data_IF_336204489903
#
_entry.id   IF_336204489903
#
_cell.length_a   1.000
_cell.length_b   1.000
_cell.length_c   1.000
_cell.angle_alpha   90.00
_cell.angle_beta   90.00
_cell.angle_gamma   90.00
#
_symmetry.space_group_name_H-M   'P 1'
#
loop_
_entity.id
_entity.type
_entity.pdbx_description
1 polymer ?
#
# COMPACT_ATOMS: atom_id res chain seq x y z
N UNK A 1 -15.25 -11.66 25.69
CA UNK A 1 -14.76 -12.20 24.32
C UNK A 1 -15.76 -11.33 23.59
N UNK A 2 -17.53 -11.76 24.10
CA UNK A 2 -18.20 -10.74 23.07
C UNK A 2 -18.62 -9.62 23.12
N UNK A 3 -18.34 -9.15 24.43
CA UNK A 3 -18.80 -7.50 24.22
C UNK A 3 -17.64 -6.96 24.11
N UNK A 4 -16.26 -7.02 24.31
CA UNK A 4 -15.03 -6.56 24.28
C UNK A 4 -14.91 -6.51 22.38
N UNK A 5 -15.38 -7.48 21.70
CA UNK A 5 -15.55 -7.59 20.21
C UNK A 5 -16.85 -6.86 19.76
N UNK A 6 -17.66 -6.80 20.30
CA UNK A 6 -18.91 -5.92 20.09
C UNK A 6 -18.57 -4.69 20.09
N UNK A 7 -17.70 -3.92 20.76
CA UNK A 7 -17.55 -2.50 21.54
C UNK A 7 -16.32 -1.94 20.29
N UNK A 8 -14.85 -3.00 20.06
CA UNK A 8 -14.07 -3.02 19.21
C UNK A 8 -14.79 -2.54 17.69
N UNK A 9 -16.04 -3.39 17.48
CA UNK A 9 -16.26 -3.50 16.22
C UNK A 9 -16.66 -2.67 15.40
N UNK A 10 -17.92 -2.37 16.57
CA UNK A 10 -18.69 -0.55 16.24
C UNK A 10 -17.86 0.61 16.44
N UNK A 11 -17.35 0.44 16.77
CA UNK A 11 -16.15 1.46 17.05
C UNK A 11 -15.38 1.91 15.66
N UNK A 12 -14.79 0.82 15.40
CA UNK A 12 -13.71 0.26 13.83
C UNK A 12 -14.97 0.49 12.40
N UNK A 13 -15.51 0.23 12.81
CA UNK A 13 -16.82 -0.22 11.72
C UNK A 13 -17.95 1.17 11.64
N UNK A 14 -18.09 1.60 12.45
CA UNK A 14 -19.06 2.48 13.00
C UNK A 14 -20.78 1.75 13.74
N UNK A 15 -21.15 2.60 14.19
CA UNK A 15 -22.08 2.65 15.24
C UNK A 15 -22.98 1.77 14.66
N UNK A 16 -23.23 1.61 13.62
CA UNK A 16 -24.51 1.12 12.77
C UNK A 16 -24.06 0.11 11.73
N UNK A 17 -22.25 -0.04 11.74
CA UNK A 17 -21.83 -1.26 10.83
C UNK A 17 -21.77 -0.57 9.26
N UNK A 18 -21.48 1.17 9.08
CA UNK A 18 -21.95 1.80 7.81
C UNK A 18 -20.52 1.48 6.83
N UNK A 19 -19.72 1.26 7.64
CA UNK A 19 -18.20 1.25 6.20
C UNK A 19 -18.77 -0.42 5.67
N UNK A 20 -19.08 -0.58 6.44
CA UNK A 20 -19.20 -2.10 6.14
C UNK A 20 -20.50 -2.15 4.89
N UNK A 21 -21.00 -1.41 5.11
CA UNK A 21 -22.48 -1.34 4.05
C UNK A 21 -21.90 -0.81 3.14
N UNK A 22 -21.22 0.34 3.03
CA UNK A 22 -20.77 1.53 1.89
C UNK A 22 -19.64 0.69 1.19
N UNK A 23 -18.52 -0.28 1.85
CA UNK A 23 -17.69 -1.19 1.15
C UNK A 23 -18.30 -2.18 0.51
N UNK A 24 -19.42 -2.79 0.85
CA UNK A 24 -19.96 -3.91 -0.07
C UNK A 24 -20.59 -3.31 -0.96
N UNK A 25 -21.70 -2.36 -0.83
CA UNK A 25 -22.07 -1.71 -2.12
C UNK A 25 -21.25 -0.99 -2.89
N UNK A 26 -19.73 -0.54 -2.38
CA UNK A 26 -18.64 -0.25 -3.34
C UNK A 26 -18.50 -1.37 -4.49
N UNK A 27 -18.20 -2.43 -3.47
CA UNK A 27 -17.73 -3.74 -4.24
C UNK A 27 -18.33 -4.60 -5.51
N UNK A 28 -20.10 -4.13 -5.40
CA UNK A 28 -21.11 -4.44 -6.03
C UNK A 28 -21.34 -4.03 -7.29
N UNK A 29 -21.15 -2.55 -6.92
CA UNK A 29 -20.79 -1.75 -7.78
C UNK A 29 -19.66 -2.07 -9.02
N UNK A 30 -18.50 -1.98 -8.38
CA UNK A 30 -17.51 -2.34 -8.77
C UNK A 30 -17.31 -3.67 -9.60
N UNK A 31 -17.36 -4.99 -9.15
CA UNK A 31 -18.12 -6.02 -9.58
C UNK A 31 -18.96 -5.90 -11.14
N UNK A 32 -19.86 -5.11 -10.88
CA UNK A 32 -21.11 -4.88 -11.99
C UNK A 32 -20.55 -4.30 -12.94
N UNK A 33 -19.86 -2.96 -12.54
CA UNK A 33 -19.38 -1.98 -14.04
C UNK A 33 -17.86 -2.49 -14.64
N UNK A 34 -16.88 -3.57 -13.97
CA UNK A 34 -15.91 -4.15 -14.26
C UNK A 34 -16.70 -5.43 -15.17
N UNK A 35 -17.56 -6.08 -14.87
CA UNK A 35 -18.09 -7.19 -15.50
C UNK A 35 -19.01 -6.88 -17.00
N UNK A 36 -19.31 -6.41 -16.63
CA UNK A 36 -19.98 -5.10 -17.52
C UNK A 36 -19.35 -4.90 -18.75
N UNK A 37 -18.42 -4.48 -18.60
CA UNK A 37 -16.96 -4.49 -19.59
C UNK A 37 -16.63 -5.15 -20.38
N UNK A 38 -16.91 -6.35 -20.32
CA UNK A 38 -16.54 -7.48 -20.99
C UNK A 38 -14.45 -7.70 -20.80
N UNK A 39 -13.94 -7.09 -19.99
CA UNK A 39 -12.67 -7.18 -19.51
C UNK A 39 -12.17 -8.14 -18.91
N UNK A 40 -11.77 -9.05 -19.77
CA UNK A 40 -11.26 -10.44 -18.98
C UNK A 40 -9.78 -10.49 -19.07
N UNK A 41 -8.92 -10.80 -17.64
CA UNK A 41 -7.73 -11.29 -17.75
C UNK A 41 -7.43 -12.80 -17.39
N UNK A 42 -6.54 -13.39 -17.79
CA UNK A 42 -6.10 -14.83 -17.30
C UNK A 42 -4.94 -14.62 -16.74
N UNK A 43 -5.49 -14.67 -15.21
CA UNK A 43 -4.62 -14.68 -13.94
C UNK A 43 -4.55 -15.98 -13.56
N UNK A 44 -2.83 -16.67 -12.97
CA UNK A 44 -2.79 -17.53 -12.24
C UNK A 44 -3.39 -17.55 -10.57
N UNK A 45 -3.96 -18.70 -10.14
CA UNK A 45 -4.07 -18.56 -8.88
C UNK A 45 -3.23 -17.90 -8.15
N UNK A 46 -2.15 -18.41 -7.93
CA UNK A 46 -1.05 -17.35 -7.30
C UNK A 46 -1.09 -15.95 -6.82
N UNK A 47 -1.78 -15.23 -7.98
CA UNK A 47 -1.86 -13.78 -7.83
C UNK A 47 -2.83 -13.54 -7.06
N UNK A 48 -4.08 -14.37 -6.76
CA UNK A 48 -4.66 -14.14 -6.21
C UNK A 48 -4.22 -14.21 -4.52
N UNK A 49 -3.88 -15.40 -4.48
CA UNK A 49 -3.76 -15.65 -3.23
C UNK A 49 -2.47 -14.65 -2.74
N UNK A 50 -1.77 -13.99 -3.57
CA UNK A 50 -0.31 -12.79 -3.37
C UNK A 50 -0.56 -11.54 -3.31
N UNK A 51 -2.14 -11.28 -3.90
CA UNK A 51 -3.06 -10.10 -3.50
C UNK A 51 -3.02 -10.10 -1.89
N UNK A 52 -4.51 -11.15 -2.04
CA UNK A 52 -4.75 -11.51 -0.62
C UNK A 52 -3.56 -11.36 0.73
N UNK A 53 -2.70 -12.22 0.48
CA UNK A 53 -2.08 -12.06 1.80
C UNK A 53 -1.31 -10.56 1.62
N UNK A 54 -0.66 -10.19 0.41
CA UNK A 54 0.37 -8.85 0.86
C UNK A 54 -0.74 -7.73 1.11
N UNK A 55 -1.74 -7.66 0.07
CA UNK A 55 -3.01 -6.50 0.51
C UNK A 55 -3.36 -6.67 2.21
N UNK A 56 -3.92 -7.97 1.92
CA UNK A 56 -4.34 -7.78 3.39
C UNK A 56 -3.64 -7.41 4.85
N UNK A 57 -2.19 -7.56 4.69
CA UNK A 57 -1.39 -7.86 5.77
C UNK A 57 -0.66 -6.13 5.57
N UNK A 58 -0.58 -5.69 4.61
CA UNK A 58 -0.37 -3.71 4.17
C UNK A 58 -0.76 -3.36 4.80
N UNK A 59 -2.23 -3.08 4.52
CA UNK A 59 -3.31 -2.98 5.64
C UNK A 59 -3.69 -2.69 6.81
N UNK A 60 -3.92 -3.80 7.19
CA UNK A 60 -3.47 -4.32 8.42
C UNK A 60 -2.32 -3.58 9.42
N UNK A 61 -1.34 -3.62 8.71
CA UNK A 61 0.10 -3.20 9.01
C UNK A 61 -0.09 -1.66 9.52
N UNK A 62 -1.06 -1.19 8.44
CA UNK A 62 -1.12 0.38 8.19
C UNK A 62 -1.71 0.20 9.61
N UNK A 63 -2.91 -0.26 9.58
CA UNK A 63 -4.16 -0.13 10.80
C UNK A 63 -3.43 0.23 12.04
N UNK A 64 -2.58 -0.78 12.62
CA UNK A 64 -2.08 -1.33 13.26
C UNK A 64 -0.50 -0.20 13.77
N UNK A 65 -0.25 0.79 13.09
CA UNK A 65 0.24 1.89 12.98
C UNK A 65 -0.07 3.08 13.62
N UNK A 66 -1.75 3.12 12.70
CA UNK A 66 -2.61 3.56 13.18
C UNK A 66 -3.10 4.89 13.94
N UNK A 67 -3.17 5.83 14.63
CA UNK A 67 -3.94 6.64 15.99
C UNK A 67 -4.93 6.33 16.19
N UNK A 68 -5.89 5.98 15.37
CA UNK A 68 -7.72 6.08 15.74
C UNK A 68 -8.10 4.74 16.72
N UNK A 69 -7.02 3.75 16.71
CA UNK A 69 -7.46 2.48 16.86
C UNK A 69 -6.64 2.74 18.93
N UNK A 70 -5.92 3.64 18.89
CA UNK A 70 -5.08 3.44 19.52
C UNK A 70 -6.06 4.37 21.00
N UNK A 71 -6.94 5.41 20.82
CA UNK A 71 -7.98 6.08 21.94
C UNK A 71 -8.73 5.04 21.81
N UNK A 72 -9.03 3.87 21.21
CA UNK A 72 -10.26 3.26 21.56
C UNK A 72 -9.38 2.24 22.46
N UNK A 73 -8.33 1.99 22.23
CA UNK A 73 -7.64 0.78 23.43
C UNK A 73 -7.24 1.56 24.92
N UNK A 74 -6.77 2.85 24.86
CA UNK A 74 -6.68 3.35 26.10
C UNK A 74 -8.27 3.77 26.95
N UNK A 75 -9.00 3.59 26.59
CA UNK A 75 -10.36 3.67 27.40
C UNK A 75 -10.90 2.35 28.20
N UNK A 76 -10.06 1.42 26.69
CA UNK A 76 -10.41 -0.11 27.69
C UNK A 76 -9.68 -0.68 28.53
N UNK A 77 -8.31 -0.47 28.01
CA UNK A 77 -7.50 -0.79 29.52
C UNK A 77 -7.32 0.02 31.03
N UNK A 78 -8.14 1.08 30.93
CA UNK A 78 -9.01 1.29 31.91
C UNK A 78 -9.70 0.71 33.01
N UNK A 79 -10.14 -0.62 32.19
CA UNK A 79 -11.43 -1.10 32.62
C UNK A 79 -10.95 -2.89 33.15
N UNK A 80 -10.87 -3.61 34.08
CA UNK A 80 -10.35 -5.15 34.51
C UNK A 80 -10.69 -5.94 33.08
N UNK A 81 -9.76 -6.26 32.37
CA UNK A 81 -9.54 -6.86 30.95
C UNK A 81 -8.51 -8.44 31.00
N UNK A 82 -8.90 -9.48 30.55
CA UNK A 82 -8.46 -10.61 30.38
C UNK A 82 -7.79 -10.40 29.27
N UNK A 83 -6.71 -10.95 29.30
CA UNK A 83 -5.04 -9.97 28.49
C UNK A 83 -5.76 -10.95 26.43
N UNK A 84 -5.88 -12.71 27.10
CA UNK A 84 -6.26 -13.18 25.70
C UNK A 84 -7.14 -13.13 25.02
N UNK A 85 -8.17 -13.09 25.81
CA UNK A 85 -9.96 -12.66 25.65
C UNK A 85 -9.80 -11.21 24.73
N UNK A 86 -8.82 -10.17 25.62
CA UNK A 86 -8.71 -9.03 24.78
C UNK A 86 -8.08 -9.25 23.62
N UNK A 87 -6.91 -9.79 22.99
CA UNK A 87 -6.22 -9.72 21.86
C UNK A 87 -6.72 -10.63 20.95
N UNK A 88 -7.29 -11.52 21.37
CA UNK A 88 -8.05 -11.78 20.23
C UNK A 88 -9.40 -11.51 19.28
N UNK A 89 -10.00 -10.74 20.69
CA UNK A 89 -11.15 -9.99 20.57
C UNK A 89 -10.40 -8.91 19.40
N UNK A 90 -9.41 -8.35 19.99
CA UNK A 90 -8.78 -6.91 18.99
C UNK A 90 -8.26 -7.03 17.48
N UNK A 91 -7.47 -8.20 17.56
CA UNK A 91 -7.00 -8.90 16.04
C UNK A 91 -8.37 -9.34 15.31
N UNK A 92 -9.16 -10.23 15.66
CA UNK A 92 -10.39 -10.25 14.98
C UNK A 92 -11.26 -9.45 14.80
N UNK A 93 -11.76 -8.08 15.50
CA UNK A 93 -12.37 -6.94 15.23
C UNK A 93 -11.39 -6.40 13.87
N UNK A 94 -10.27 -5.95 14.01
CA UNK A 94 -9.57 -5.50 13.24
C UNK A 94 -8.98 -6.17 11.84
N UNK A 95 -9.09 -7.67 11.93
CA UNK A 95 -9.08 -8.57 10.48
C UNK A 95 -10.49 -8.61 10.06
N UNK A 96 -11.52 -8.39 10.70
CA UNK A 96 -12.91 -8.04 10.35
C UNK A 96 -13.03 -7.11 9.37
N UNK A 97 -12.81 -6.17 10.06
CA UNK A 97 -12.06 -4.76 9.28
C UNK A 97 -11.93 -4.21 7.91
N UNK A 98 -10.35 -4.97 8.29
CA UNK A 98 -9.65 -4.86 7.01
C UNK A 98 -10.29 -5.98 5.92
N UNK A 99 -10.56 -6.88 5.85
CA UNK A 99 -11.03 -7.75 4.93
C UNK A 99 -12.27 -7.23 4.29
N UNK A 100 -13.44 -6.64 5.13
CA UNK A 100 -14.53 -6.36 4.79
C UNK A 100 -14.44 -5.07 4.07
N UNK A 101 -13.63 -3.78 4.30
CA UNK A 101 -13.81 -2.23 4.01
C UNK A 101 -12.51 -2.34 3.18
N UNK A 102 -11.88 -3.35 2.71
CA UNK A 102 -10.32 -2.83 2.30
C UNK A 102 -9.95 -4.21 0.83
N UNK A 103 -10.01 -5.28 1.48
CA UNK A 103 -9.74 -6.63 0.83
C UNK A 103 -11.04 -6.99 -0.04
N UNK A 104 -12.19 -6.96 0.11
CA UNK A 104 -13.52 -7.55 -0.44
C UNK A 104 -13.42 -6.85 -2.05
N UNK A 105 -13.42 -5.05 -1.74
CA UNK A 105 -12.86 -4.67 -2.97
C UNK A 105 -12.40 -4.82 -3.77
N UNK A 106 -10.93 -5.62 -3.59
CA UNK A 106 -10.12 -5.89 -4.74
C UNK A 106 -10.51 -7.34 -5.18
N UNK A 107 -11.08 -8.13 -4.00
CA UNK A 107 -11.84 -9.88 -4.33
C UNK A 107 -12.71 -8.97 -5.16
N UNK A 108 -13.63 -8.80 -5.32
CA UNK A 108 -14.48 -8.26 -6.26
C UNK A 108 -14.10 -7.35 -7.60
N UNK A 109 -13.08 -7.36 -7.42
CA UNK A 109 -12.55 -7.03 -8.95
C UNK A 109 -11.96 -7.96 -9.91
N UNK A 110 -10.95 -8.95 -8.89
CA UNK A 110 -10.36 -10.03 -9.68
C UNK A 110 -11.26 -11.20 -9.57
N UNK A 111 -12.73 -11.40 -9.16
CA UNK A 111 -13.78 -12.01 -9.40
C UNK A 111 -14.32 -11.71 -10.24
N UNK A 112 -14.73 -10.29 -10.73
CA UNK A 112 -15.48 -9.61 -12.25
C UNK A 112 -14.58 -10.00 -13.38
N UNK A 113 -13.08 -10.02 -13.40
CA UNK A 113 -12.05 -9.89 -14.35
C UNK A 113 -11.43 -11.03 -15.23
N UNK A 114 -11.82 -12.19 -14.00
CA UNK A 114 -11.24 -14.12 -13.95
C UNK A 114 -12.10 -14.48 -13.41
N UNK A 115 -12.64 -15.69 -14.37
CA UNK A 115 -13.13 -17.18 -13.80
C UNK A 115 -12.72 -17.64 -12.67
N UNK A 116 -12.87 -18.23 -11.42
CA UNK A 116 -12.56 -18.74 -10.49
C UNK A 116 -13.08 -19.50 -10.14
N UNK A 117 -12.34 -20.89 -9.77
CA UNK A 117 -13.20 -22.17 -9.00
C UNK A 117 -14.02 -21.51 -7.32
N UNK A 118 -14.33 -22.06 -6.83
CA UNK A 118 -14.83 -22.05 -5.35
C UNK A 118 -14.03 -22.51 -4.58
N UNK A 119 -13.28 -23.51 -4.93
CA UNK A 119 -11.92 -23.69 -4.20
C UNK A 119 -11.00 -22.59 -4.11
N UNK A 120 -10.16 -21.80 -5.25
CA UNK A 120 -9.65 -20.71 -5.41
C UNK A 120 -10.17 -20.02 -4.38
N UNK A 121 -11.30 -19.73 -4.42
CA UNK A 121 -11.87 -18.25 -3.62
C UNK A 121 -11.54 -18.54 -2.52
N UNK A 122 -12.36 -19.69 -1.82
CA UNK A 122 -12.19 -20.40 -0.35
C UNK A 122 -10.81 -20.19 -0.11
N UNK A 123 -9.88 -20.82 -0.99
CA UNK A 123 -8.01 -20.73 -0.77
C UNK A 123 -7.93 -19.37 -0.29
N UNK A 124 -7.85 -18.15 -0.91
CA UNK A 124 -8.36 -16.75 -1.30
C UNK A 124 -8.57 -16.24 -0.24
N UNK A 125 -9.76 -16.03 0.48
CA UNK A 125 -10.14 -15.94 1.84
C UNK A 125 -9.39 -16.37 3.03
N UNK A 126 -9.24 -17.58 3.12
CA UNK A 126 -8.16 -18.49 4.11
C UNK A 126 -6.57 -17.37 4.45
N UNK A 127 -5.88 -17.09 3.06
CA UNK A 127 -4.61 -16.47 3.08
C UNK A 127 -5.37 -15.18 3.59
N UNK A 128 -6.58 -14.21 3.40
CA UNK A 128 -6.44 -13.17 3.71
C UNK A 128 -6.95 -13.25 5.23
N UNK A 129 -7.59 -14.43 5.69
CA UNK A 129 -7.45 -14.29 7.66
C UNK A 129 -6.13 -15.05 8.33
N UNK A 130 -5.54 -15.91 7.35
CA UNK A 130 -3.79 -16.03 7.99
C UNK A 130 -3.31 -14.71 7.57
N UNK A 131 -2.96 -13.84 6.74
CA UNK A 131 -2.46 -12.79 6.68
C UNK A 131 -2.71 -11.54 8.09
N UNK A 132 -4.40 -11.52 8.46
CA UNK A 132 -4.52 -10.58 9.18
C UNK A 132 -4.25 -11.20 11.02
N UNK A 133 -3.75 -12.93 10.80
CA UNK A 133 -3.33 -13.06 12.24
C UNK A 133 -2.11 -12.76 12.24
N UNK A 134 -1.35 -13.57 11.19
CA UNK A 134 0.32 -13.39 10.72
C UNK A 134 0.89 -11.68 11.43
N UNK A 135 0.09 -10.61 10.20
CA UNK A 135 0.78 -9.46 10.86
C UNK A 135 0.37 -8.87 11.66
N UNK A 136 -0.79 -9.46 12.92
CA UNK A 136 -0.61 -9.25 14.26
C UNK A 136 0.77 -9.45 14.92
N UNK A 137 1.11 -10.81 14.70
CA UNK A 137 2.40 -11.35 15.21
C UNK A 137 3.20 -11.20 14.99
N UNK A 138 3.41 -10.51 13.52
CA UNK A 138 4.80 -9.72 13.84
C UNK A 138 4.90 -8.56 13.65
N UNK A 139 3.70 -7.86 14.31
CA UNK A 139 3.86 -6.57 14.81
C UNK A 139 4.45 -6.70 15.80
N UNK A 140 3.84 -7.36 16.83
CA UNK A 140 4.28 -8.05 18.29
C UNK A 140 5.78 -8.39 18.47
N UNK A 141 6.44 -9.24 17.73
CA UNK A 141 7.52 -9.50 17.26
C UNK A 141 8.58 -8.47 17.11
N UNK A 142 7.97 -7.65 15.79
CA UNK A 142 8.56 -6.42 15.50
C UNK A 142 8.93 -5.32 16.78
N UNK A 143 8.04 -5.05 17.67
CA UNK A 143 7.82 -4.23 19.01
C UNK A 143 8.99 -4.48 19.89
N UNK A 144 8.97 -6.00 20.21
CA UNK A 144 10.12 -6.57 20.59
C UNK A 144 11.61 -7.21 20.74
N UNK A 145 11.74 -5.83 18.94
CA UNK A 145 12.86 -6.10 18.64
C UNK A 145 13.87 -7.70 17.81
N UNK A 146 12.66 -8.43 17.70
CA UNK A 146 13.02 -9.94 17.10
C UNK A 146 12.55 -9.32 15.77
N UNK A 147 13.34 -8.53 14.73
CA UNK A 147 13.02 -7.95 13.33
C UNK A 147 13.03 -8.99 12.41
N UNK A 148 14.45 -9.81 12.98
CA UNK A 148 14.64 -11.34 11.72
C UNK A 148 13.57 -11.72 11.29
N UNK A 149 12.96 -12.39 12.76
CA UNK A 149 11.65 -13.68 12.53
C UNK A 149 10.53 -12.79 12.38
N UNK A 150 10.12 -11.65 12.45
CA UNK A 150 9.60 -10.29 11.68
C UNK A 150 9.09 -10.19 10.26
N UNK A 151 10.60 -10.65 9.79
CA UNK A 151 10.30 -10.50 8.14
C UNK A 151 10.38 -12.04 7.85
N UNK A 152 11.12 -12.68 8.22
CA UNK A 152 11.40 -14.06 7.80
C UNK A 152 10.32 -15.07 7.49
N UNK A 153 9.38 -15.05 8.24
CA UNK A 153 8.01 -15.85 8.38
C UNK A 153 7.03 -15.46 7.24
N UNK A 154 6.81 -13.94 7.53
CA UNK A 154 6.19 -13.76 5.98
C UNK A 154 6.64 -14.22 4.66
N UNK A 155 8.26 -13.72 4.62
CA UNK A 155 9.07 -13.94 3.60
C UNK A 155 8.68 -15.93 3.02
N UNK A 156 8.83 -16.39 3.96
CA UNK A 156 8.63 -17.79 3.81
C UNK A 156 6.99 -18.17 3.25
N UNK A 157 6.05 -17.21 4.16
CA UNK A 157 4.96 -17.84 2.87
C UNK A 157 4.73 -17.21 2.01
N UNK A 158 5.33 -16.05 1.37
CA UNK A 158 5.15 -15.41 0.31
C UNK A 158 6.11 -16.26 -0.86
N UNK A 159 7.47 -17.31 -0.21
CA UNK A 159 7.88 -18.49 -1.02
C UNK A 159 7.26 -19.38 -1.63
N UNK A 160 6.58 -19.99 -0.30
CA UNK A 160 5.77 -20.84 -0.52
C UNK A 160 4.26 -20.66 -1.58
N UNK A 161 3.73 -19.55 -1.56
CA UNK A 161 2.68 -19.05 -2.52
C UNK A 161 3.28 -18.97 -3.89
N UNK A 162 4.59 -18.28 -3.82
CA UNK A 162 5.37 -18.61 -6.08
C UNK A 162 5.73 -19.90 -5.95
N UNK A 163 6.22 -20.69 -5.31
CA UNK A 163 6.86 -21.74 -5.47
C UNK A 163 6.32 -23.32 -5.59
N UNK A 164 5.26 -23.24 -4.64
CA UNK A 164 4.29 -23.83 -4.35
C UNK A 164 3.56 -24.51 -5.77
N UNK A 165 3.29 -25.63 -6.25
CA UNK A 165 2.04 -25.89 -7.74
C UNK A 165 1.03 -26.31 -6.92
N UNK A 166 1.16 -26.68 -5.97
CA UNK A 166 -0.28 -27.55 -5.66
C UNK A 166 -0.73 -26.73 -4.56
N UNK A 167 -1.85 -26.39 -4.83
CA UNK A 167 -3.13 -25.50 -3.55
C UNK A 167 -2.86 -25.91 -2.66
N UNK A 168 -3.15 -27.40 -1.85
CA UNK A 168 -2.93 -28.67 -0.54
C UNK A 168 -1.70 -27.75 -0.23
N UNK A 169 -0.83 -27.44 -1.11
CA UNK A 169 0.39 -27.48 0.19
C UNK A 169 0.00 -25.72 0.64
N UNK A 170 -0.47 -24.87 -0.30
CA UNK A 170 -0.39 -23.67 -0.01
C UNK A 170 -1.80 -23.40 1.32
N UNK A 171 -2.52 -24.07 1.42
CA UNK A 171 -3.41 -24.03 2.51
C UNK A 171 -3.08 -25.04 3.65
N UNK A 172 -2.38 -26.44 3.66
CA UNK A 172 -1.39 -27.08 4.83
C UNK A 172 -0.87 -25.62 5.50
N UNK A 173 -0.08 -25.12 4.54
CA UNK A 173 0.83 -23.91 5.41
C UNK A 173 -0.48 -22.95 5.83
N UNK A 174 -0.49 -22.14 5.29
CA UNK A 174 -2.08 -21.25 5.54
C UNK A 174 -2.55 -21.85 6.91
N UNK A 175 -3.02 -22.90 7.25
CA UNK A 175 -3.42 -23.21 8.29
C UNK A 175 -2.26 -23.28 9.42
N UNK A 176 -1.08 -24.01 8.95
CA UNK A 176 0.20 -24.37 9.97
C UNK A 176 0.25 -22.34 10.68
N UNK A 177 0.65 -21.81 9.73
CA UNK A 177 0.60 -20.10 9.80
C UNK A 177 -0.39 -19.39 10.62
N UNK A 178 -1.26 -20.04 10.63
CA UNK A 178 -2.47 -19.48 11.33
C UNK A 178 -2.34 -19.97 12.57
N UNK A 179 -2.53 -21.42 12.92
CA UNK A 179 -2.59 -21.98 14.12
C UNK A 179 -1.27 -21.54 15.01
N UNK A 180 0.10 -21.25 13.91
CA UNK A 180 1.50 -20.66 14.81
C UNK A 180 1.14 -19.30 15.28
N UNK A 181 -0.02 -18.45 14.11
CA UNK A 181 0.23 -17.34 14.91
C UNK A 181 -1.00 -16.92 15.76
N UNK A 182 -2.04 -18.50 16.36
CA UNK A 182 -2.68 -17.70 17.40
C UNK A 182 -2.20 -18.25 18.38
N UNK A 183 -1.31 -19.46 18.45
CA UNK A 183 -0.41 -20.08 19.70
C UNK A 183 0.68 -18.82 20.15
N UNK A 184 1.08 -17.91 19.13
CA UNK A 184 2.29 -17.11 19.25
C UNK A 184 1.07 -16.22 20.19
N UNK A 185 0.07 -15.04 19.76
CA UNK A 185 -1.14 -14.54 20.43
C UNK A 185 -1.46 -14.93 21.52
N UNK A 186 -1.39 -16.17 21.88
CA UNK A 186 -2.23 -16.34 22.94
C UNK A 186 -0.88 -16.38 24.17
N UNK A 187 0.06 -16.38 24.08
CA UNK A 187 1.40 -15.83 24.70
C UNK A 187 1.62 -13.86 24.65
N UNK A 188 1.42 -13.30 24.00
CA UNK A 188 1.27 -12.34 23.65
C UNK A 188 0.62 -11.45 25.12
N UNK A 189 1.50 -9.71 25.73
CA UNK A 189 1.00 -8.94 26.44
C UNK A 189 0.10 -7.88 25.34
N UNK A 190 -1.14 -7.94 25.46
CA UNK A 190 -1.88 -6.95 24.91
C UNK A 190 -1.36 -5.26 24.65
N UNK A 191 -0.50 -5.28 25.86
CA UNK A 191 0.24 -3.71 25.77
C UNK A 191 1.37 -3.72 25.00
N UNK A 192 1.54 -4.58 23.87
CA UNK A 192 2.13 -4.84 22.47
C UNK A 192 2.01 -4.08 21.45
N UNK A 193 0.38 -4.13 22.11
CA UNK A 193 -0.37 -3.12 20.74
C UNK A 193 -0.39 -1.57 20.95
N UNK A 194 0.25 -1.12 22.31
CA UNK A 194 -0.18 -0.18 22.44
C UNK A 194 1.25 0.76 22.08
N UNK A 195 0.54 2.01 21.66
CA UNK A 195 1.92 2.75 20.96
C UNK A 195 1.66 3.88 21.75
N UNK A 196 2.34 4.78 22.71
CA UNK A 196 1.89 6.15 22.57
C UNK A 196 3.02 6.77 21.58
N UNK A 197 2.53 7.85 21.38
CA UNK A 197 3.18 8.57 20.74
C UNK A 197 4.24 9.00 21.09
N UNK A 198 5.32 8.90 20.54
CA UNK A 198 6.52 8.95 21.04
C UNK A 198 6.95 10.78 20.55
N UNK A 199 7.14 12.10 21.70
CA UNK A 199 7.43 13.02 21.04
C UNK A 199 8.29 13.03 20.41
N UNK A 200 8.34 13.60 19.32
CA UNK A 200 9.69 13.46 18.38
C UNK A 200 10.09 14.32 18.74
N UNK A 201 12.27 13.82 19.18
CA UNK A 201 12.98 14.89 19.21
C UNK A 201 13.08 15.69 18.62
N UNK A 202 13.51 17.12 18.84
CA UNK A 202 13.71 17.90 18.25
C UNK A 202 15.46 17.75 17.46
N UNK A 203 15.14 17.57 16.26
CA UNK A 203 16.51 17.57 15.32
C UNK A 203 17.30 18.52 15.65
N UNK A 204 18.04 18.76 16.15
CA UNK A 204 19.11 19.38 16.19
C UNK A 204 20.45 19.58 15.63
N UNK A 205 20.15 20.98 14.88
CA UNK A 205 21.01 20.92 13.40
C UNK A 205 22.71 21.30 13.77
N UNK A 206 23.23 20.28 13.04
CA UNK A 206 24.86 20.94 12.66
C UNK A 206 25.46 20.95 11.96
N UNK A 207 25.69 22.24 11.07
CA UNK A 207 26.23 22.16 9.88
C UNK A 207 25.89 23.49 9.01
N UNK A 208 26.82 24.20 8.54
CA UNK A 208 27.08 25.33 7.89
C UNK A 208 26.27 25.54 6.56
N UNK A 209 26.57 24.59 5.69
CA UNK A 209 25.82 24.77 4.35
C UNK A 209 24.91 24.21 4.09
N UNK A 210 23.70 24.99 3.83
CA UNK A 210 22.50 23.94 3.41
C UNK A 210 22.20 23.69 1.89
N UNK A 211 22.12 22.55 1.02
CA UNK A 211 21.84 22.57 0.30
C UNK A 211 20.63 21.94 0.08
N UNK A 212 19.78 22.26 -1.13
CA UNK A 212 18.22 22.27 -1.52
C UNK A 212 18.35 20.56 -1.91
N UNK A 213 18.69 20.00 -2.43
CA UNK A 213 18.19 18.81 -2.69
C UNK A 213 18.92 17.11 -1.14
N UNK A 214 19.84 17.91 -0.38
CA UNK A 214 20.16 17.44 1.15
C UNK A 214 19.17 17.72 1.69
N UNK A 215 18.02 18.85 1.61
CA UNK A 215 16.84 19.17 2.26
C UNK A 215 15.91 18.19 1.54
N UNK A 216 15.84 18.28 0.36
CA UNK A 216 14.54 17.22 -0.37
C UNK A 216 14.98 15.92 0.44
N UNK A 217 16.14 15.45 0.05
CA UNK A 217 16.10 13.68 0.66
C UNK A 217 16.06 13.84 2.08
N UNK A 218 16.31 14.45 3.06
CA UNK A 218 16.08 14.63 4.04
C UNK A 218 14.82 14.46 4.86
N UNK A 219 14.07 15.49 4.19
CA UNK A 219 12.61 15.36 4.05
C UNK A 219 12.15 14.57 4.02
N UNK A 220 12.69 13.65 2.71
CA UNK A 220 11.72 12.50 1.98
C UNK A 220 12.11 11.18 3.63
N UNK A 221 13.11 11.04 3.49
CA UNK A 221 13.80 10.26 4.99
C UNK A 221 13.13 10.39 6.15
N UNK A 222 12.81 11.74 6.44
CA UNK A 222 11.97 11.91 7.44
C UNK A 222 10.63 11.31 8.13
N UNK A 223 10.22 11.82 6.43
CA UNK A 223 8.83 11.76 6.49
C UNK A 223 7.59 10.23 6.44
N UNK A 224 7.61 9.54 7.10
CA UNK A 224 7.38 8.34 7.25
C UNK A 224 6.04 7.81 5.98
N UNK A 225 5.14 8.55 5.89
CA UNK A 225 4.00 8.78 4.64
C UNK A 225 5.17 8.37 3.76
N UNK A 226 5.89 9.50 3.58
CA UNK A 226 6.51 8.89 2.08
C UNK A 226 7.58 7.76 1.93
N UNK A 227 8.27 7.79 3.03
CA UNK A 227 8.94 6.07 3.06
C UNK A 227 8.15 5.01 2.49
N UNK A 228 6.62 5.18 3.23
CA UNK A 228 5.91 3.85 3.70
C UNK A 228 5.24 3.64 1.93
N UNK A 229 4.63 5.05 1.42
CA UNK A 229 4.59 4.84 0.24
C UNK A 229 5.15 4.64 -0.95
N UNK A 230 6.73 4.73 -0.75
CA UNK A 230 7.56 4.84 -1.62
C UNK A 230 8.15 2.79 -1.47
N UNK A 231 8.05 2.44 -0.54
CA UNK A 231 8.42 1.14 -0.26
C UNK A 231 6.76 0.32 -0.96
N UNK A 232 5.38 0.96 -0.30
CA UNK A 232 4.59 -0.09 -1.08
C UNK A 232 4.56 0.15 -2.68
N UNK A 233 5.43 1.54 -3.48
CA UNK A 233 5.19 1.26 -4.80
C UNK A 233 6.33 0.47 -5.16
N UNK A 234 7.41 -0.06 -4.73
CA UNK A 234 8.48 -0.81 -4.77
C UNK A 234 7.79 -2.40 -4.67
N UNK A 235 7.02 -2.50 -3.82
CA UNK A 235 6.17 -3.92 -3.67
C UNK A 235 5.73 -4.39 -4.69
N UNK A 236 4.55 -3.13 -4.87
CA UNK A 236 3.41 -3.44 -6.59
C UNK A 236 4.50 -3.32 -7.75
N UNK A 237 5.81 -2.92 -7.76
CA UNK A 237 6.75 -2.60 -8.94
C UNK A 237 7.20 -4.17 -8.58
N UNK A 238 7.38 -4.97 -7.82
CA UNK A 238 7.64 -6.30 -8.08
C UNK A 238 6.34 -7.72 -8.45
N UNK A 239 5.08 -6.46 -8.05
CA UNK A 239 4.10 -7.73 -7.78
C UNK A 239 3.45 -7.90 -9.00
N UNK A 240 3.78 -6.22 -9.90
CA UNK A 240 2.30 -5.89 -11.07
C UNK A 240 3.11 -7.02 -12.44
N UNK A 241 4.44 -7.44 -12.14
CA UNK A 241 4.49 -8.15 -13.68
C UNK A 241 4.34 -9.24 -13.80
N UNK A 242 3.48 -9.77 -12.01
CA UNK A 242 3.29 -11.13 -12.16
C UNK A 242 1.32 -11.28 -12.42
N UNK A 243 0.64 -9.74 -12.24
CA UNK A 243 -0.43 -10.18 -13.08
C UNK A 243 -0.75 -9.76 -14.04
N UNK A 244 0.02 -8.81 -14.67
CA UNK A 244 0.29 -8.17 -16.35
C UNK A 244 1.49 -9.53 -16.69
N UNK A 245 0.61 -10.31 -17.71
CA UNK A 245 1.26 -11.28 -18.90
C UNK A 245 1.08 -10.25 -20.05
N UNK A 246 1.51 -11.19 -21.31
CA UNK A 246 1.33 -11.18 -22.41
C UNK A 246 -0.30 -11.33 -22.89
N UNK A 247 -1.21 -10.70 -22.57
CA UNK A 247 -2.61 -10.67 -22.93
C UNK A 247 -3.31 -10.09 -23.96
N UNK A 248 -3.66 -11.45 -24.95
CA UNK A 248 -4.28 -10.84 -26.51
C UNK A 248 -3.32 -9.55 -27.50
N UNK A 249 -2.12 -9.78 -27.37
CA UNK A 249 -1.31 -9.29 -27.90
C UNK A 249 -1.13 -7.72 -27.71
N UNK A 250 -1.74 -6.92 -26.34
CA UNK A 250 -1.41 -5.91 -25.92
C UNK A 250 -0.43 -5.90 -25.10
N UNK A 251 1.06 -5.24 -24.85
CA UNK A 251 2.16 -5.47 -23.72
C UNK A 251 1.73 -4.46 -22.79
N UNK A 252 1.05 -5.29 -21.33
CA UNK A 252 0.72 -4.55 -20.40
C UNK A 252 1.88 -3.48 -19.55
N UNK A 253 2.82 -3.34 -20.01
CA UNK A 253 4.47 -3.52 -19.74
C UNK A 253 4.12 -2.04 -19.13
N UNK A 254 3.90 -0.98 -20.21
CA UNK A 254 3.47 0.30 -19.87
C UNK A 254 2.67 0.89 -18.44
N UNK A 255 1.39 0.58 -18.97
CA UNK A 255 0.24 0.08 -17.72
C UNK A 255 0.97 0.17 -16.59
N UNK A 256 1.58 -0.95 -16.32
CA UNK A 256 2.33 -0.59 -14.90
C UNK A 256 3.10 0.11 -14.26
N UNK A 257 3.71 0.58 -15.57
CA UNK A 257 4.91 2.11 -15.38
C UNK A 257 4.17 2.88 -14.73
N UNK A 258 2.67 3.54 -15.65
CA UNK A 258 1.79 4.08 -15.35
C UNK A 258 1.39 4.55 -13.79
N UNK A 259 1.17 3.12 -13.00
CA UNK A 259 0.58 3.27 -12.19
C UNK A 259 1.43 3.20 -10.81
N UNK A 260 2.50 2.60 -11.29
CA UNK A 260 3.68 2.91 -10.22
C UNK A 260 4.02 4.63 -10.10
N UNK A 261 3.47 5.52 -11.30
CA UNK A 261 3.56 6.79 -11.39
C UNK A 261 2.79 7.49 -9.94
N UNK A 262 1.70 6.68 -9.27
CA UNK A 262 1.07 6.93 -7.90
C UNK A 262 2.04 7.64 -6.79
N UNK A 263 2.77 7.94 -6.80
CA UNK A 263 3.57 8.24 -5.52
C UNK A 263 3.31 9.74 -5.07
N UNK A 264 2.21 9.76 -4.30
CA UNK A 264 1.37 10.76 -3.74
C UNK A 264 2.22 12.25 -2.74
N UNK A 265 2.73 11.43 -2.46
CA UNK A 265 3.41 12.38 -1.03
C UNK A 265 4.65 12.63 -2.14
N UNK A 266 5.42 12.56 -2.90
CA UNK A 266 6.49 13.13 -3.20
C UNK A 266 5.56 13.97 -4.40
N UNK A 267 4.39 14.05 -4.86
CA UNK A 267 3.90 14.54 -5.90
C UNK A 267 3.53 15.77 -5.36
N UNK A 268 3.10 16.03 -3.96
CA UNK A 268 2.16 16.93 -3.20
C UNK A 268 2.97 17.49 -2.14
N UNK A 269 4.72 17.65 -2.14
CA UNK A 269 5.77 18.54 -1.08
C UNK A 269 5.34 20.00 -1.18
N UNK A 270 5.38 20.41 -2.67
CA UNK A 270 4.54 22.14 -2.17
C UNK A 270 3.47 22.16 -1.14
N UNK A 271 2.67 21.54 -1.85
CA UNK A 271 0.88 21.59 -1.15
C UNK A 271 1.10 20.92 -0.05
N UNK A 272 2.36 20.32 0.46
CA UNK A 272 2.12 20.14 2.00
C UNK A 272 2.54 21.10 2.73
N UNK A 273 3.71 21.61 2.52
CA UNK A 273 4.07 22.98 3.27
C UNK A 273 4.34 24.31 2.20
N UNK A 274 3.10 24.87 2.68
CA UNK A 274 2.82 26.13 2.07
C UNK A 274 4.33 27.33 2.41
N UNK A 275 4.54 27.01 3.61
CA UNK A 275 5.42 28.07 3.92
C UNK A 275 6.80 27.97 3.20
N UNK A 276 7.21 26.59 2.59
CA UNK A 276 8.21 26.53 1.67
C UNK A 276 7.83 27.17 0.01
N UNK A 277 6.66 26.73 -0.33
CA UNK A 277 6.17 27.33 -1.33
C UNK A 277 5.88 28.79 -1.60
N UNK A 278 5.47 29.48 -0.48
CA UNK A 278 5.34 31.16 -0.08
C UNK A 278 6.82 31.66 -0.53
N UNK A 279 7.92 30.95 0.28
CA UNK A 279 9.28 31.48 0.21
C UNK A 279 10.18 31.39 -1.18
N UNK A 280 9.53 29.89 -2.04
CA UNK A 280 10.05 29.68 -2.83
C UNK A 280 9.27 30.65 -3.94
N UNK A 281 8.27 31.42 -3.94
CA UNK A 281 7.94 32.38 -4.47
C UNK A 281 8.29 34.02 -4.60
N UNK A 282 8.83 33.96 -3.33
CA UNK A 282 8.94 35.43 -3.11
C UNK A 282 10.91 35.54 -3.17
N UNK A 283 11.15 34.14 -3.79
CA UNK A 283 12.80 35.09 -3.91
C UNK A 283 12.75 34.59 -5.89
N UNK A 284 13.26 35.36 -6.09
CA UNK A 284 13.71 35.97 -7.79
C UNK A 284 14.58 34.46 -8.01
N UNK A 285 14.20 34.02 -9.46
CA UNK A 285 15.18 33.12 -10.26
C UNK A 285 15.41 31.97 -9.50
N UNK A 286 14.71 31.37 -8.06
CA UNK A 286 15.19 30.43 -7.38
C UNK A 286 13.93 29.30 -7.01
N UNK A 287 12.64 29.87 -8.05
CA UNK A 287 12.11 28.83 -8.58
C UNK A 287 12.09 27.78 -9.56
N UNK A 288 12.95 28.40 -10.86
CA UNK A 288 12.99 27.51 -11.21
C UNK A 288 14.34 26.46 -11.08
N UNK A 289 15.54 27.05 -10.50
CA UNK A 289 16.30 26.15 -9.56
C UNK A 289 15.68 25.54 -8.68
N UNK A 290 14.72 25.39 -7.84
CA UNK A 290 14.08 24.51 -6.95
C UNK A 290 13.21 23.28 -7.44
N UNK A 291 12.29 24.20 -8.72
CA UNK A 291 11.33 23.32 -9.91
C UNK A 291 12.79 21.90 -10.61
N UNK A 292 13.44 22.32 -10.90
CA UNK A 292 14.41 21.86 -11.53
C UNK A 292 14.86 20.06 -10.82
N UNK A 293 15.44 20.84 -9.28
CA UNK A 293 16.18 19.99 -8.58
C UNK A 293 14.83 18.95 -7.95
N UNK A 294 13.57 19.61 -7.51
CA UNK A 294 12.48 18.62 -7.16
C UNK A 294 12.33 17.77 -8.47
N UNK A 295 11.89 18.18 -9.44
CA UNK A 295 11.95 17.24 -11.06
C UNK A 295 12.73 16.35 -11.01
N UNK A 296 14.19 16.32 -10.92
CA UNK A 296 15.30 15.34 -10.85
C UNK A 296 14.93 14.53 -9.76
N UNK A 297 14.34 15.14 -8.46
CA UNK A 297 14.32 13.96 -7.39
C UNK A 297 12.86 13.16 -7.77
N UNK A 298 11.76 13.53 -7.98
CA UNK A 298 10.72 12.56 -8.71
C UNK A 298 11.12 11.72 -9.60
N UNK A 299 11.95 12.09 -10.54
CA UNK A 299 12.71 11.50 -11.40
C UNK A 299 13.43 10.21 -11.06
N UNK A 300 14.03 10.37 -10.06
CA UNK A 300 14.94 9.54 -9.41
C UNK A 300 14.07 8.33 -8.78
N UNK A 301 13.21 8.76 -7.96
CA UNK A 301 11.86 8.23 -6.98
C UNK A 301 11.66 7.31 -7.85
N UNK A 302 10.55 7.93 -8.89
CA UNK A 302 9.96 7.08 -10.22
C UNK A 302 11.01 5.89 -10.35
N UNK A 303 12.02 6.72 -11.14
CA UNK A 303 12.64 5.78 -11.91
C UNK A 303 13.27 4.76 -11.37
N UNK A 304 13.80 4.71 -9.87
CA UNK A 304 14.09 3.62 -9.22
C UNK A 304 12.73 2.80 -9.41
N UNK A 305 12.00 3.07 -8.62
CA UNK A 305 10.81 1.90 -8.74
C UNK A 305 10.40 1.52 -10.09
N UNK A 306 10.40 2.49 -11.20
CA UNK A 306 10.31 1.61 -12.51
C UNK A 306 11.35 0.62 -12.63
N UNK A 307 12.68 0.96 -12.32
CA UNK A 307 13.74 0.16 -12.65
C UNK A 307 13.27 -1.13 -11.57
N UNK A 308 13.03 -1.63 -10.68
CA UNK A 308 13.02 -2.48 -9.94
C UNK A 308 11.60 -3.08 -10.71
N UNK A 309 10.73 -2.39 -10.76
CA UNK A 309 9.72 -2.84 -12.22
C UNK A 309 10.36 -3.68 -13.65
N UNK A 310 10.83 -2.77 -14.18
CA UNK A 310 11.61 -3.49 -15.13
C UNK A 310 13.03 -4.84 -14.97
N UNK A 311 13.20 -5.07 -13.20
CA UNK A 311 14.26 -5.83 -13.32
C UNK A 311 13.18 -7.24 -13.14
N UNK A 312 12.23 -7.03 -12.75
CA UNK A 312 10.67 -8.00 -12.38
C UNK A 312 10.83 -8.26 -13.77
N UNK A 313 10.04 -7.32 -14.70
CA UNK A 313 9.33 -7.89 -15.63
C UNK A 313 10.31 -8.46 -16.77
N UNK A 314 11.70 -8.19 -16.55
CA UNK A 314 12.86 -8.65 -17.31
C UNK A 314 13.13 -10.48 -17.13
N UNK A 315 12.77 -10.35 -16.01
CA UNK A 315 12.88 -11.56 -14.74
C UNK A 315 11.88 -13.00 -15.28
N UNK A 316 10.62 -12.00 -15.60
CA UNK A 316 9.46 -13.17 -15.61
C UNK A 316 8.85 -13.34 -17.15
N UNK A 317 8.76 -12.48 -17.78
CA UNK A 317 8.55 -12.97 -19.21
C UNK A 317 9.41 -12.29 -20.18
N UNK A 318 10.85 -11.99 -19.85
CA UNK A 318 11.74 -11.61 -21.03
C UNK A 318 11.45 -10.59 -21.99
N UNK A 319 12.24 -9.68 -22.42
CA UNK A 319 12.13 -9.34 -23.45
C UNK A 319 13.00 -8.00 -24.28
N UNK A 320 12.84 -7.28 -24.78
CA UNK A 320 13.70 -6.24 -25.67
C UNK A 320 14.25 -5.63 -24.08
N UNK A 321 15.28 -5.29 -23.85
CA UNK A 321 15.64 -4.29 -22.70
C UNK A 321 15.87 -3.41 -23.03
N UNK A 322 15.82 -3.04 -24.20
CA UNK A 322 16.50 -1.96 -24.46
C UNK A 322 15.55 -1.05 -25.23
N UNK A 323 13.97 -1.44 -25.65
CA UNK A 323 12.50 -0.88 -25.69
C UNK A 323 11.86 -0.40 -24.46
N UNK A 324 11.96 -1.74 -23.53
CA UNK A 324 11.44 -1.56 -22.02
C UNK A 324 12.47 -0.13 -21.22
N UNK A 325 13.63 -0.20 -21.31
CA UNK A 325 14.62 0.67 -20.48
C UNK A 325 14.14 2.12 -21.52
N UNK A 326 13.96 2.15 -22.64
CA UNK A 326 13.25 3.45 -23.12
C UNK A 326 12.32 4.19 -22.35
N UNK A 327 11.46 3.23 -22.54
CA UNK A 327 9.64 3.39 -22.05
C UNK A 327 10.11 3.86 -20.49
N UNK A 328 10.38 3.28 -19.80
CA UNK A 328 11.42 3.60 -18.47
C UNK A 328 11.18 4.61 -17.89
N UNK A 329 12.64 5.22 -19.20
CA UNK A 329 12.87 6.53 -18.93
C UNK A 329 11.98 7.76 -19.41
N UNK A 330 11.37 6.96 -20.69
CA UNK A 330 10.21 8.43 -20.74
C UNK A 330 9.12 8.36 -19.47
N UNK A 331 8.59 7.56 -19.30
CA UNK A 331 7.67 7.66 -18.01
C UNK A 331 8.11 7.94 -16.79
N UNK A 332 9.17 7.97 -16.62
CA UNK A 332 9.38 8.75 -15.44
C UNK A 332 10.03 10.03 -15.54
N UNK A 333 10.49 10.59 -16.14
CA UNK A 333 10.87 12.43 -17.30
C UNK A 333 9.57 12.65 -17.16
N UNK A 334 8.63 12.34 -17.63
CA UNK A 334 7.24 13.04 -18.46
C UNK A 334 6.41 12.97 -16.81
N UNK A 335 6.27 11.57 -16.15
CA UNK A 335 5.70 11.77 -14.88
C UNK A 335 6.43 12.67 -14.05
N UNK A 336 7.43 12.70 -13.56
CA UNK A 336 7.97 14.15 -13.32
C UNK A 336 7.96 15.66 -13.49
N UNK A 337 8.31 16.06 -14.78
CA UNK A 337 7.79 16.99 -15.50
C UNK A 337 6.43 17.31 -15.02
N UNK A 338 5.26 16.29 -15.53
CA UNK A 338 4.29 16.95 -15.26
C UNK A 338 3.56 16.82 -13.74
N UNK A 339 4.21 16.38 -12.48
CA UNK A 339 3.87 16.79 -11.19
C UNK A 339 4.31 18.10 -10.85
N UNK A 340 5.60 17.98 -11.14
CA UNK A 340 6.20 19.86 -10.80
C UNK A 340 5.37 20.65 -11.54
N UNK A 341 5.05 20.39 -12.59
CA UNK A 341 4.32 21.50 -13.50
C UNK A 341 3.13 21.58 -12.60
N UNK A 342 1.65 20.20 -12.78
CA UNK A 342 1.23 20.24 -11.93
C UNK A 342 1.12 21.15 -10.22
N UNK A 343 1.72 21.07 -9.82
CA UNK A 343 2.17 21.56 -8.36
C UNK A 343 2.19 22.72 -8.36
N UNK A 344 3.00 23.18 -9.69
CA UNK A 344 3.73 24.85 -9.43
C UNK A 344 2.72 25.05 -10.00
N UNK A 345 1.84 25.07 -10.38
CA UNK A 345 0.73 25.81 -11.25
C UNK A 345 -0.98 25.60 -10.53
N UNK A 346 -0.84 24.02 -10.05
CA UNK A 346 -1.95 23.95 -8.95
C UNK A 346 -1.97 23.38 -7.97
N UNK A 347 -1.32 24.28 -6.98
CA UNK A 347 -0.81 23.37 -5.61
C UNK A 347 -2.36 23.42 -4.44
N UNK A 348 -2.98 22.59 -3.79
CA UNK A 348 -3.60 22.50 -3.57
C UNK A 348 -3.75 23.29 -1.72
N UNK A 349 -4.35 23.91 -1.58
CA UNK A 349 -4.37 25.05 -0.67
C UNK A 349 -5.49 24.88 0.39
N UNK A 350 -6.96 24.01 0.20
CA UNK A 350 -7.99 23.59 1.30
C UNK A 350 -8.18 22.59 1.49
N UNK A 351 -6.96 22.08 2.50
CA UNK A 351 -6.76 20.89 3.34
C UNK A 351 -6.65 21.59 5.21
N UNK A 352 -7.47 20.72 5.74
CA UNK A 352 -7.65 20.77 6.71
C UNK A 352 -6.23 19.82 7.68
N UNK A 353 -6.39 18.53 7.07
CA UNK A 353 -5.32 17.97 7.31
C UNK A 353 -4.84 17.02 6.84
N UNK A 354 -3.69 16.19 6.60
CA UNK A 354 -2.68 15.80 5.43
C UNK A 354 -3.59 14.61 5.13
N UNK A 355 -4.42 14.25 5.54
CA UNK A 355 -5.44 12.99 4.72
C UNK A 355 -6.11 13.55 3.97
N UNK A 356 -6.87 14.51 3.85
CA UNK A 356 -7.56 15.57 2.94
C UNK A 356 -6.78 15.51 1.64
N UNK A 357 -5.25 16.21 1.75
CA UNK A 357 -4.38 16.69 0.90
C UNK A 357 -4.44 14.73 -0.30
N UNK A 358 -4.48 13.97 0.78
CA UNK A 358 -4.19 12.36 0.45
C UNK A 358 -5.17 12.08 -0.44
N UNK A 359 -6.78 12.33 -0.28
CA UNK A 359 -7.91 12.28 -0.63
C UNK A 359 -8.19 13.02 -2.06
N UNK A 360 -7.68 13.90 -2.11
CA UNK A 360 -7.68 15.18 -2.83
C UNK A 360 -7.41 14.50 -4.77
N UNK A 361 -8.77 15.48 -5.45
CA UNK A 361 -8.77 14.21 -7.12
C UNK A 361 -8.04 14.33 -7.56
N UNK A 362 -7.27 15.90 -7.74
CA UNK A 362 -6.22 16.56 -8.26
C UNK A 362 -4.99 15.39 -8.54
N UNK A 363 -4.17 14.78 -7.25
CA UNK A 363 -3.20 14.30 -7.16
C UNK A 363 -3.46 12.58 -8.27
N UNK A 364 -4.54 12.25 -8.89
CA UNK A 364 -4.53 11.06 -9.89
C UNK A 364 -4.36 11.51 -11.29
N UNK A 365 -4.13 13.01 -11.76
CA UNK A 365 -4.12 13.56 -12.98
C UNK A 365 -3.28 12.92 -13.73
N UNK A 366 -1.75 13.04 -13.19
CA UNK A 366 -0.48 12.72 -13.41
C UNK A 366 -0.69 10.99 -13.69
N UNK A 367 -1.34 10.28 -13.16
CA UNK A 367 -1.44 9.16 -13.06
C UNK A 367 -2.57 8.86 -14.26
N UNK A 368 -3.41 9.36 -14.12
CA UNK A 368 -4.65 9.61 -15.43
C UNK A 368 -3.66 9.95 -17.10
N UNK A 369 -3.12 10.68 -17.08
CA UNK A 369 -2.21 10.96 -18.21
C UNK A 369 -1.32 9.77 -18.63
N UNK A 370 -0.94 9.22 -17.65
CA UNK A 370 0.23 8.24 -17.75
C UNK A 370 -0.75 7.15 -18.37
N UNK A 371 -1.73 6.40 -17.43
CA UNK A 371 -2.49 5.68 -18.07
C UNK A 371 -2.94 5.50 -19.60
N UNK A 372 -3.44 6.82 -19.81
CA UNK A 372 -3.74 7.04 -21.62
C UNK A 372 -2.74 7.03 -22.15
N UNK A 373 -1.48 7.43 -21.86
CA UNK A 373 -0.43 7.09 -22.77
C UNK A 373 0.22 5.84 -22.86
N UNK A 374 0.48 5.42 -21.54
CA UNK A 374 0.58 3.35 -21.44
C UNK A 374 -0.84 2.94 -22.61
N UNK A 375 -1.76 2.88 -22.61
CA UNK A 375 -3.09 2.24 -23.46
C UNK A 375 -2.53 2.63 -25.09
N UNK A 376 -2.22 4.10 -24.95
CA UNK A 376 -2.15 4.08 -26.58
C UNK A 376 -0.35 3.93 -27.52
N UNK A 377 0.55 2.84 -25.49
CA UNK A 377 1.91 2.55 -26.28
C UNK A 377 1.29 1.34 -26.72
N UNK A 378 0.40 0.78 -25.60
CA UNK A 378 0.26 -0.78 -25.09
C UNK A 378 -0.47 -1.05 -26.53
N UNK A 379 -1.44 -0.36 -27.67
CA UNK A 379 -1.51 -1.37 -28.48
C UNK A 379 -1.52 -0.62 -29.88
N UNK A 380 0.41 -1.10 -30.10
CA UNK A 380 1.32 -1.28 -31.43
C UNK A 380 1.80 -2.49 -31.00
#
# INVERSE_FOLDING_TARGET
MAKTFKALSKQLLGAKYESVFKSLTASVILFTAVYGSGFRITAAPAVLYLTSVLFTAGVMWQLLEGKRHLEAMEGMFMLPFDNRSFIFSYVSALGAHTLVTKTLPIWALFFAVCPWKLWETALAAFCGCMACAVTAAAWVMYRKGRIVSAIFWPAGILAVILLADREAVILTVDLFCTAAAVLYLAFADAYNFYCPGTEKKPARHTGRTGSVPVYLLRYLMADKSCLINTAGLCGAACFLPLLFGKVQGMDLFPIGLAVLCMNTPVCTLLSRDPDLEQSLRILPGQAGRFCRKYCLLIFAVNGITAGIYLCCWQIIHGGNSTTHGMTVFFFSILSAGLSVVLEWKMPIRSWKTESDLWHHPRKYLVPLIMLATAALVSFR
#
